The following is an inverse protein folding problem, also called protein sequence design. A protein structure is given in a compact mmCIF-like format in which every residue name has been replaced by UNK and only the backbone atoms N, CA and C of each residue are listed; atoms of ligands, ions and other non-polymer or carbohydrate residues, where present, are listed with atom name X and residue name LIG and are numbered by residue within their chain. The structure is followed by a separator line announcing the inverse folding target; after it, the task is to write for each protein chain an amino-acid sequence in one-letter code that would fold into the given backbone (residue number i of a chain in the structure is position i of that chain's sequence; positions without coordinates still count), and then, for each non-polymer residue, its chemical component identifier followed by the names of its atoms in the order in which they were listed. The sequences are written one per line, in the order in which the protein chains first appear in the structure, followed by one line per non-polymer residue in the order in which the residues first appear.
data_IF_515939284380
#
_entry.id   IF_515939284380
#
_cell.length_a   1.000
_cell.length_b   1.000
_cell.length_c   1.000
_cell.angle_alpha   90.00
_cell.angle_beta   90.00
_cell.angle_gamma   90.00
#
_symmetry.space_group_name_H-M   'P 1'
#
loop_
_entity.id
_entity.type
_entity.pdbx_description
1 polymer ?
#
# COMPACT_ATOMS: atom_id res chain seq x y z
N UNK A 1 13.81 -18.60 -15.81
CA UNK A 1 14.41 -17.53 -14.73
C UNK A 1 13.83 -18.12 -13.50
N UNK A 2 14.57 -17.59 -12.43
CA UNK A 2 14.29 -17.81 -11.25
C UNK A 2 14.22 -16.66 -10.21
N UNK A 3 12.95 -16.66 -10.07
CA UNK A 3 12.56 -15.57 -9.05
C UNK A 3 12.55 -15.82 -7.63
N UNK A 4 12.76 -14.27 -7.40
CA UNK A 4 13.57 -14.42 -5.87
C UNK A 4 11.95 -13.97 -4.32
N UNK A 5 11.85 -14.59 -3.23
CA UNK A 5 10.79 -14.77 -2.60
C UNK A 5 10.96 -13.19 -1.68
N UNK A 6 9.89 -12.41 -1.27
CA UNK A 6 10.61 -11.24 -0.76
C UNK A 6 10.98 -11.99 0.26
N UNK A 7 10.37 -12.43 1.37
CA UNK A 7 11.09 -12.66 2.66
C UNK A 7 12.98 -13.37 2.77
N UNK A 8 13.40 -13.56 1.02
CA UNK A 8 14.68 -13.60 0.81
C UNK A 8 15.25 -12.65 0.30
N UNK A 9 14.81 -11.47 0.17
CA UNK A 9 15.27 -10.12 -0.27
C UNK A 9 16.40 -9.65 1.30
N UNK A 10 17.87 -9.15 0.85
CA UNK A 10 18.38 -8.72 1.86
C UNK A 10 18.45 -6.59 1.42
N UNK A 11 18.74 -5.95 2.74
CA UNK A 11 19.51 -4.97 2.17
C UNK A 11 20.87 -4.96 1.60
N UNK A 12 20.86 -4.04 0.09
CA UNK A 12 22.13 -4.82 -0.74
C UNK A 12 21.68 -5.56 -1.29
N UNK A 13 20.70 -6.34 -1.60
CA UNK A 13 20.09 -6.76 -2.95
C UNK A 13 20.19 -6.29 -4.23
N UNK A 14 21.06 -6.00 -4.84
CA UNK A 14 20.87 -5.13 -6.49
C UNK A 14 20.53 -6.58 -7.42
N UNK A 15 19.89 -5.94 -8.29
CA UNK A 15 19.16 -6.13 -9.87
C UNK A 15 18.35 -7.81 -9.26
N UNK A 16 17.59 -7.82 -7.97
CA UNK A 16 17.15 -8.81 -7.84
C UNK A 16 15.69 -9.00 -8.55
N UNK A 17 15.02 -9.79 -8.85
CA UNK A 17 14.16 -10.65 -9.87
C UNK A 17 12.88 -10.51 -9.22
N UNK A 18 11.95 -10.35 -8.95
CA UNK A 18 10.98 -10.50 -7.64
C UNK A 18 9.67 -10.97 -9.14
N UNK A 19 8.45 -11.82 -8.64
CA UNK A 19 7.30 -11.88 -9.44
C UNK A 19 6.07 -11.50 -7.88
N UNK A 20 5.69 -10.43 -7.80
CA UNK A 20 4.82 -10.15 -7.13
C UNK A 20 3.00 -9.64 -7.50
N UNK A 21 2.54 -9.89 -6.62
CA UNK A 21 0.84 -8.91 -7.03
C UNK A 21 1.09 -7.48 -6.43
N UNK A 22 0.65 -6.49 -6.88
CA UNK A 22 0.08 -5.29 -6.32
C UNK A 22 -0.84 -5.50 -5.58
N UNK A 23 -1.18 -5.38 -4.20
CA UNK A 23 -2.52 -5.96 -3.72
C UNK A 23 -2.97 -4.14 -2.96
N UNK A 24 -2.27 -3.36 -2.67
CA UNK A 24 -2.79 -1.96 -2.89
C UNK A 24 -1.86 -0.93 -3.28
N UNK A 25 -2.02 0.36 -3.92
CA UNK A 25 -1.68 1.11 -4.16
C UNK A 25 -2.28 2.66 -4.28
N UNK A 26 -1.60 3.39 -3.17
CA UNK A 26 -2.56 4.90 -3.69
C UNK A 26 -1.04 6.12 -3.79
N UNK A 27 -1.64 7.22 -4.33
CA UNK A 27 -0.77 8.00 -4.64
C UNK A 27 -0.65 9.30 -3.12
N UNK A 28 0.41 9.88 -2.88
CA UNK A 28 0.75 10.83 -2.35
C UNK A 28 1.00 12.35 -2.90
N UNK A 29 0.42 13.32 -2.49
CA UNK A 29 0.02 14.90 -3.12
C UNK A 29 0.30 15.87 -2.35
N UNK A 30 1.00 15.40 -1.28
CA UNK A 30 1.89 16.21 -0.10
C UNK A 30 -0.10 16.54 1.17
N UNK A 31 0.76 17.47 1.80
CA UNK A 31 -0.66 17.36 2.90
C UNK A 31 -1.72 17.95 2.83
N UNK A 32 -2.07 18.82 1.77
CA UNK A 32 -3.22 19.27 1.50
C UNK A 32 -4.00 18.34 0.02
N UNK A 33 -3.54 17.21 0.05
CA UNK A 33 -3.78 16.41 -1.40
C UNK A 33 -4.00 17.35 -2.71
N UNK A 34 -4.06 17.79 -3.13
CA UNK A 34 -4.18 18.94 -3.62
C UNK A 34 -3.21 19.26 -5.07
N UNK A 35 -2.24 18.81 -4.63
CA UNK A 35 -0.62 19.19 -5.52
C UNK A 35 -0.35 17.74 -6.27
N UNK A 36 0.90 18.03 -6.98
CA UNK A 36 1.43 17.09 -8.04
C UNK A 36 1.28 15.88 -7.23
N UNK A 37 1.56 14.47 -7.46
CA UNK A 37 1.84 13.40 -7.01
C UNK A 37 3.61 13.24 -6.85
N UNK A 38 3.72 13.26 -5.75
CA UNK A 38 5.06 13.40 -5.09
C UNK A 38 5.56 11.99 -5.35
N UNK A 39 5.22 10.80 -4.19
CA UNK A 39 5.12 9.57 -4.58
C UNK A 39 3.96 8.35 -4.77
N UNK A 40 3.66 7.07 -5.40
CA UNK A 40 3.36 6.05 -5.21
C UNK A 40 3.56 4.92 -4.27
N UNK A 41 2.69 4.61 -2.96
CA UNK A 41 3.17 3.30 -2.14
C UNK A 41 2.24 2.58 -3.04
N UNK A 42 2.86 1.26 -2.44
CA UNK A 42 2.32 -0.06 -2.94
C UNK A 42 2.30 -1.18 -1.75
N UNK A 43 1.52 -2.09 -1.64
CA UNK A 43 1.78 -3.14 -0.99
C UNK A 43 2.47 -4.57 -2.05
N UNK A 44 2.75 -5.15 -2.10
CA UNK A 44 3.52 -6.16 -3.05
C UNK A 44 3.43 -7.36 -2.12
N UNK A 45 2.72 -8.32 -2.24
CA UNK A 45 2.34 -9.68 -1.99
C UNK A 45 3.16 -10.62 -3.48
N UNK A 46 4.05 -12.00 -2.66
CA UNK A 46 4.44 -12.94 -3.39
C UNK A 46 3.57 -14.26 -3.42
N UNK A 47 3.50 -15.49 -4.32
CA UNK A 47 2.72 -16.42 -4.19
C UNK A 47 2.68 -17.00 -2.91
N UNK A 48 3.50 -16.65 -2.24
CA UNK A 48 3.50 -17.85 -0.43
C UNK A 48 2.88 -17.14 0.34
N UNK A 49 2.78 -15.76 -0.28
CA UNK A 49 1.36 -14.70 1.17
C UNK A 49 2.68 -14.24 2.14
N UNK A 50 4.15 -13.47 1.63
CA UNK A 50 4.77 -12.52 2.07
C UNK A 50 4.25 -11.55 1.42
N UNK A 51 4.67 -10.32 2.17
CA UNK A 51 3.93 -8.68 1.63
C UNK A 51 5.11 -7.56 2.03
N UNK A 52 5.21 -6.76 1.42
CA UNK A 52 6.59 -5.61 1.07
C UNK A 52 5.61 -4.13 0.73
N UNK A 53 6.19 -3.30 1.82
CA UNK A 53 5.61 -2.12 1.40
C UNK A 53 7.05 -1.80 0.44
N UNK A 54 6.41 -1.02 -0.85
CA UNK A 54 7.55 -0.10 -1.72
C UNK A 54 6.89 1.06 -2.04
N UNK A 55 8.03 1.92 -2.28
CA UNK A 55 7.61 3.31 -2.44
C UNK A 55 8.06 3.55 -3.93
N UNK A 56 7.35 4.63 -4.83
CA UNK A 56 8.31 5.37 -6.46
C UNK A 56 8.36 6.42 -5.83
N UNK A 57 9.08 6.99 -6.06
CA UNK A 57 9.44 8.40 -6.10
C UNK A 57 9.24 9.18 -7.44
N UNK A 58 8.62 10.41 -7.11
CA UNK A 58 8.09 11.07 -8.09
C UNK A 58 9.01 11.15 -9.41
N UNK A 59 10.00 11.04 -9.34
CA UNK A 59 11.21 11.06 -10.58
C UNK A 59 10.70 9.57 -11.36
N UNK A 60 10.50 8.67 -11.02
CA UNK A 60 10.09 7.53 -12.41
C UNK A 60 8.23 7.14 -12.09
N UNK A 61 7.82 8.51 -11.77
CA UNK A 61 6.60 7.66 -11.40
C UNK A 61 5.60 7.66 -13.36
N UNK A 62 6.23 9.16 -13.91
CA UNK A 62 5.55 8.56 -15.34
C UNK A 62 5.99 7.04 -15.70
N UNK A 63 7.26 6.46 -15.28
CA UNK A 63 7.74 5.85 -16.09
C UNK A 63 7.08 4.21 -16.11
N UNK A 64 6.93 4.47 -14.32
CA UNK A 64 5.94 3.54 -13.97
C UNK A 64 4.24 3.09 -14.29
N UNK A 65 3.94 3.88 -14.74
CA UNK A 65 2.36 3.58 -15.26
C UNK A 65 2.73 1.87 -16.92
N UNK A 66 4.17 2.31 -17.49
CA UNK A 66 4.06 2.11 -18.63
C UNK A 66 5.14 0.47 -18.67
N UNK A 67 5.45 0.20 -17.21
CA UNK A 67 5.98 -1.08 -17.15
C UNK A 67 7.84 -0.61 -16.55
N UNK A 68 7.35 -1.14 -15.31
CA UNK A 68 8.48 -1.01 -14.25
C UNK A 68 9.90 -1.32 -14.40
N UNK A 69 10.81 -0.91 -15.30
CA UNK A 69 12.23 -1.10 -15.22
C UNK A 69 13.05 0.35 -15.02
N UNK A 70 13.79 0.69 -13.35
CA UNK A 70 14.00 1.31 -13.45
C UNK A 70 14.82 1.28 -11.79
N UNK A 71 14.83 0.35 -11.27
CA UNK A 71 15.33 0.30 -9.62
C UNK A 71 15.91 -0.70 -9.41
N UNK A 72 17.12 -0.89 -8.34
CA UNK A 72 17.84 -2.20 -7.97
C UNK A 72 16.80 -3.17 -7.92
N UNK A 73 15.70 -3.11 -7.94
CA UNK A 73 14.86 -4.94 -7.94
C UNK A 73 13.94 -4.56 -9.48
N UNK A 74 14.18 -5.47 -10.03
CA UNK A 74 12.95 -5.61 -11.02
C UNK A 74 11.39 -6.06 -10.72
N UNK A 75 10.50 -5.47 -11.01
CA UNK A 75 8.97 -6.33 -10.95
C UNK A 75 8.66 -6.66 -12.42
N UNK A 76 8.79 -8.15 -12.45
CA UNK A 76 8.49 -9.09 -13.77
C UNK A 76 7.11 -9.40 -14.15
N UNK A 77 6.55 -9.15 -14.93
CA UNK A 77 4.71 -9.61 -15.00
C UNK A 77 5.52 -10.89 -16.00
N UNK A 78 5.10 -12.32 -14.52
CA UNK A 78 5.68 -13.65 -15.90
C UNK A 78 4.66 -13.68 -16.96
N UNK A 79 5.16 -14.78 -17.95
CA UNK A 79 4.18 -15.05 -19.33
C UNK A 79 3.15 -15.87 -18.76
N UNK A 80 3.17 -16.72 -17.01
CA UNK A 80 2.58 -17.91 -16.55
C UNK A 80 2.39 -17.77 -15.12
N UNK A 81 1.80 -16.90 -14.65
CA UNK A 81 1.77 -16.42 -12.88
C UNK A 81 1.41 -17.47 -11.96
N UNK A 82 2.07 -17.80 -10.92
CA UNK A 82 1.34 -18.87 -10.00
C UNK A 82 -0.12 -18.29 -10.12
N UNK A 83 -0.66 -19.24 -9.86
CA UNK A 83 -2.39 -18.62 -9.10
C UNK A 83 -2.81 -18.67 -8.21
N UNK A 84 -1.99 -18.57 -7.14
CA UNK A 84 -1.63 -18.97 -5.61
C UNK A 84 -1.46 -17.47 -5.36
N UNK A 85 -1.13 -16.31 -5.49
CA UNK A 85 -1.02 -15.09 -5.30
C UNK A 85 -1.99 -14.31 -4.31
N UNK A 86 -1.83 -13.85 -3.06
CA UNK A 86 -2.80 -13.15 -2.23
C UNK A 86 -3.82 -11.98 -2.96
N UNK A 87 -4.85 -12.05 -2.89
CA UNK A 87 -5.54 -10.98 -3.68
C UNK A 87 -5.41 -9.46 -2.36
N UNK A 88 -5.34 -10.32 -1.27
CA UNK A 88 -5.08 -9.20 -0.13
C UNK A 88 -4.43 -9.82 1.01
N UNK A 89 -3.37 -8.77 1.22
CA UNK A 89 -2.52 -8.98 2.51
C UNK A 89 -2.96 -8.24 3.36
N UNK A 90 -2.55 -8.68 4.72
CA UNK A 90 -2.92 -8.59 6.00
C UNK A 90 -2.04 -8.58 7.45
N UNK A 91 -1.80 -7.68 7.99
CA UNK A 91 -1.10 -7.39 8.86
C UNK A 91 -1.98 -6.96 10.24
N UNK A 92 -3.11 -7.74 11.15
CA UNK A 92 -3.95 -7.38 11.79
C UNK A 92 -3.45 -6.93 12.72
N UNK A 93 -4.06 -6.05 13.35
CA UNK A 93 -4.01 -5.57 14.94
C UNK A 93 -5.39 -5.97 15.49
N UNK A 94 -4.78 -6.74 16.59
CA UNK A 94 -6.28 -7.04 17.22
C UNK A 94 -6.65 -5.83 18.00
N UNK A 95 -8.15 -5.52 18.01
CA UNK A 95 -8.90 -4.62 18.19
C UNK A 95 -8.65 -4.19 19.69
N UNK A 96 -8.33 -4.52 20.84
CA UNK A 96 -7.64 -4.11 22.19
C UNK A 96 -6.02 -3.21 21.98
N UNK A 97 -5.44 -3.58 20.96
CA UNK A 97 -4.30 -2.79 20.77
C UNK A 97 -4.25 -1.34 19.89
N UNK A 98 -5.33 -1.11 19.41
CA UNK A 98 -5.88 -0.21 19.22
C UNK A 98 -5.66 1.29 19.64
N UNK A 99 -6.22 1.42 20.89
CA UNK A 99 -5.73 2.31 21.43
C UNK A 99 -4.54 2.90 21.54
N UNK A 100 -2.97 1.83 21.52
CA UNK A 100 -1.88 1.80 21.42
C UNK A 100 -1.21 2.89 20.31
N UNK A 101 -1.95 3.04 19.10
CA UNK A 101 -1.48 2.89 17.41
C UNK A 101 -1.85 4.09 17.22
N UNK A 102 -3.25 4.97 18.42
CA UNK A 102 -3.83 6.28 18.20
C UNK A 102 -2.34 7.60 18.11
N UNK A 103 -2.66 7.96 16.62
CA UNK A 103 -1.84 9.34 16.64
C UNK A 103 -0.47 8.77 16.11
N UNK A 104 -0.17 7.33 15.94
CA UNK A 104 1.03 6.86 14.94
C UNK A 104 1.00 7.25 13.60
N UNK A 105 1.81 8.11 13.29
CA UNK A 105 1.57 8.46 11.36
C UNK A 105 2.22 7.41 11.01
N UNK A 106 3.43 6.95 11.62
CA UNK A 106 4.41 6.02 11.01
C UNK A 106 3.99 4.78 10.11
N UNK A 107 3.10 4.42 10.65
CA UNK A 107 2.69 2.95 10.02
C UNK A 107 1.49 3.19 10.00
N UNK A 108 0.49 2.51 8.85
CA UNK A 108 -0.62 1.74 8.29
C UNK A 108 -1.01 0.73 9.41
N UNK A 109 -1.92 0.65 9.95
CA UNK A 109 -3.19 -0.23 10.30
C UNK A 109 -4.18 -1.43 9.95
N UNK A 110 -3.94 -2.56 9.66
CA UNK A 110 -4.94 -3.37 9.78
C UNK A 110 -5.40 -3.54 10.36
N UNK A 111 -6.85 -3.73 10.36
CA UNK A 111 -8.06 -4.25 11.45
C UNK A 111 -8.94 -5.19 10.61
N UNK A 112 -9.67 -6.21 11.21
CA UNK A 112 -10.74 -6.75 10.72
C UNK A 112 -11.68 -6.60 11.56
N UNK A 113 -12.79 -6.27 12.03
CA UNK A 113 -14.02 -6.24 12.95
C UNK A 113 -15.39 -6.62 12.34
N UNK A 114 -16.25 -7.14 13.20
CA UNK A 114 -18.24 -7.18 12.28
C UNK A 114 -18.49 -5.60 12.43
N UNK A 115 -18.98 -4.95 10.99
CA UNK A 115 -19.43 -4.07 11.46
C UNK A 115 -21.32 -3.97 11.88
N UNK A 116 -21.09 -2.83 13.55
CA UNK A 116 -22.30 -2.96 14.37
C UNK A 116 -23.00 -2.22 14.03
N UNK A 117 -22.52 -0.68 13.81
CA UNK A 117 -23.76 0.37 13.04
C UNK A 117 -22.56 1.05 12.27
N UNK A 118 -23.49 1.95 11.69
CA UNK A 118 -22.65 2.80 10.65
C UNK A 118 -23.66 4.30 10.81
N UNK A 119 -23.01 5.36 11.24
CA UNK A 119 -24.09 6.44 10.95
C UNK A 119 -24.44 7.22 9.93
N UNK A 120 -25.20 7.99 9.73
CA UNK A 120 -25.61 8.59 8.92
C UNK A 120 -24.41 9.98 8.25
N UNK A 121 -24.60 10.10 7.19
CA UNK A 121 -23.97 10.61 6.38
C UNK A 121 -23.72 12.30 7.17
N UNK A 122 -22.79 12.84 7.81
CA UNK A 122 -22.65 14.29 7.72
C UNK A 122 -21.23 14.73 7.41
N UNK A 123 -21.37 16.35 6.46
CA UNK A 123 -20.05 17.17 5.90
C UNK A 123 -19.62 17.45 6.74
N UNK A 124 -17.95 16.93 6.99
CA UNK A 124 -17.32 17.11 8.01
C UNK A 124 -16.26 18.26 7.27
N UNK A 125 -15.93 19.49 7.81
CA UNK A 125 -15.06 20.66 7.74
C UNK A 125 -13.87 20.08 7.35
N UNK A 126 -12.89 19.98 6.81
CA UNK A 126 -11.28 19.26 7.12
C UNK A 126 -10.46 20.53 7.93
N UNK A 127 -10.07 20.09 8.63
CA UNK A 127 -8.78 22.00 9.73
C UNK A 127 -8.26 22.08 8.55
N UNK A 128 -7.53 21.40 7.49
CA UNK A 128 -7.15 21.33 6.21
C UNK A 128 -7.50 22.78 5.21
N UNK A 129 -8.84 23.43 5.63
CA UNK A 129 -9.01 24.56 4.75
C UNK A 129 -9.99 23.88 3.20
N UNK A 130 -10.09 22.82 2.81
CA UNK A 130 -10.79 22.04 1.81
C UNK A 130 -12.47 21.97 2.16
N UNK A 131 -12.87 21.84 0.74
CA UNK A 131 -14.20 21.72 1.21
C UNK A 131 -14.68 20.54 2.28
N UNK A 132 -16.15 20.65 2.40
CA UNK A 132 -16.56 19.65 3.15
C UNK A 132 -17.13 18.42 2.86
N UNK A 133 -16.22 17.39 3.45
CA UNK A 133 -16.42 15.99 2.97
C UNK A 133 -17.44 15.49 3.58
N UNK A 134 -18.02 14.50 2.95
CA UNK A 134 -19.26 13.29 3.28
C UNK A 134 -18.24 12.30 4.03
N UNK A 135 -18.82 12.30 5.55
CA UNK A 135 -17.94 11.15 6.44
C UNK A 135 -18.76 10.52 7.09
N UNK A 136 -18.73 9.25 7.44
CA UNK A 136 -19.61 8.35 7.85
C UNK A 136 -18.66 7.74 9.25
N UNK A 137 -19.16 7.57 10.18
CA UNK A 137 -18.50 6.76 11.36
C UNK A 137 -19.05 5.34 11.23
N UNK A 138 -17.96 4.50 11.81
CA UNK A 138 -18.42 2.70 11.43
C UNK A 138 -17.65 2.85 13.51
N UNK A 139 -18.76 1.89 14.03
CA UNK A 139 -19.08 1.04 15.34
C UNK A 139 -18.49 -0.37 15.47
#
# INVERSE_FOLDING_TARGET
MAYRLLSALRPNDHYARICVRVTRKWEYRGPADDGQVLHADLVLADHEGNSMYAEIPQEVLADYNNHIQEVHTQIVNPTNPPTTYPRYTYSLTPFEELPMVVGNVQKFVDVLGVVVEISEVEMVQPPNGHAPAPTKNLF
#
